data_IF_466295358258
#
_entry.id   IF_466295358258
#
_cell.length_a   1.000
_cell.length_b   1.000
_cell.length_c   1.000
_cell.angle_alpha   90.00
_cell.angle_beta   90.00
_cell.angle_gamma   90.00
#
_symmetry.space_group_name_H-M   'P 1'
#
loop_
_entity.id
_entity.type
_entity.pdbx_description
1 polymer ?
#
# COMPACT_ATOMS: atom_id res chain seq x y z
N UNK A 1 -5.70 -12.31 -12.75
CA UNK A 1 -4.95 -11.58 -11.82
C UNK A 1 -6.20 -10.66 -10.85
N UNK A 2 -5.19 -9.66 -10.02
CA UNK A 2 -6.35 -8.62 -9.59
C UNK A 2 -5.52 -7.57 -10.27
N UNK A 3 -6.06 -6.00 -10.49
CA UNK A 3 -5.80 -4.93 -10.58
C UNK A 3 -5.04 -4.42 -9.61
N UNK A 4 -4.45 -2.92 -10.08
CA UNK A 4 -4.28 -1.32 -9.69
C UNK A 4 -5.91 -1.04 -9.65
N UNK A 5 -6.31 -1.09 -8.92
CA UNK A 5 -7.95 -0.27 -8.57
C UNK A 5 -8.29 1.18 -8.53
N UNK A 6 -7.28 1.50 -7.69
CA UNK A 6 -6.83 3.13 -7.75
C UNK A 6 -5.24 3.59 -7.71
N UNK A 7 -5.55 4.31 -8.13
CA UNK A 7 -4.17 5.34 -8.76
C UNK A 7 -4.17 6.92 -8.78
N UNK A 8 -3.22 7.51 -7.84
CA UNK A 8 -3.04 8.58 -7.81
C UNK A 8 -1.94 9.62 -8.13
N UNK A 9 -1.89 9.81 -9.06
CA UNK A 9 -0.71 10.62 -9.72
C UNK A 9 0.14 11.64 -8.30
N UNK A 10 1.40 11.51 -7.96
CA UNK A 10 1.99 11.86 -7.01
C UNK A 10 1.85 11.67 -5.50
N UNK A 11 1.01 10.91 -5.50
CA UNK A 11 0.41 9.80 -3.85
C UNK A 11 0.83 8.58 -3.96
N UNK A 12 0.32 7.76 -4.56
CA UNK A 12 0.18 6.52 -4.94
C UNK A 12 -0.63 5.08 -5.61
N UNK A 13 -0.08 3.98 -5.69
CA UNK A 13 -0.98 3.37 -6.00
C UNK A 13 -1.30 2.04 -5.68
N UNK A 14 -2.74 1.22 -5.50
CA UNK A 14 -3.12 0.48 -5.00
C UNK A 14 -4.05 -0.43 -5.49
N UNK A 15 -3.58 -1.76 -5.21
CA UNK A 15 -4.11 -3.03 -5.16
C UNK A 15 -4.20 -3.68 -4.33
N UNK A 16 -4.34 -4.98 -4.60
CA UNK A 16 -4.77 -6.48 -3.82
C UNK A 16 -6.07 -6.57 -3.51
N UNK A 17 -7.34 -5.91 -4.35
CA UNK A 17 -8.59 -6.28 -3.86
C UNK A 17 -9.27 -7.56 -5.12
N UNK A 18 -9.47 -8.53 -4.97
CA UNK A 18 -10.38 -9.44 -5.61
C UNK A 18 -10.77 -9.19 -6.14
N UNK A 19 -11.78 -8.28 -5.80
CA UNK A 19 -13.19 -7.83 -6.50
C UNK A 19 -12.81 -6.28 -7.51
N UNK A 20 -11.68 -5.67 -6.93
CA UNK A 20 -11.57 -4.49 -7.94
C UNK A 20 -12.49 -3.12 -7.27
N UNK A 21 -12.98 -3.76 -6.13
CA UNK A 21 -13.71 -2.52 -5.22
C UNK A 21 -13.50 -1.64 -4.52
N UNK A 22 -11.86 -1.86 -4.07
CA UNK A 22 -11.46 -0.99 -3.20
C UNK A 22 -12.02 -1.58 -1.77
N UNK A 23 -12.99 -2.40 -1.71
CA UNK A 23 -13.85 -2.58 -0.01
C UNK A 23 -13.84 -4.22 -0.07
N UNK A 24 -13.06 -5.13 -1.32
CA UNK A 24 -12.87 -6.54 -0.79
C UNK A 24 -11.51 -6.97 -0.42
N UNK A 25 -10.83 -8.37 -0.27
CA UNK A 25 -9.95 -8.77 0.33
C UNK A 25 -9.72 -9.25 1.86
N UNK A 26 -9.18 -10.18 2.12
CA UNK A 26 -9.05 -10.67 3.33
C UNK A 26 -7.25 -11.27 3.14
N UNK A 27 -7.29 -11.42 4.48
CA UNK A 27 -5.79 -11.64 4.67
C UNK A 27 -5.78 -13.49 4.59
N UNK A 28 -4.47 -14.01 5.14
CA UNK A 28 -4.68 -15.85 4.84
C UNK A 28 -5.55 -16.63 6.20
N UNK A 29 -5.45 -15.54 6.94
CA UNK A 29 -6.06 -16.19 8.16
C UNK A 29 -7.89 -15.69 8.20
N UNK A 30 -8.79 -15.15 7.02
CA UNK A 30 -10.01 -14.91 6.88
C UNK A 30 -10.37 -13.94 7.39
N UNK A 31 -9.62 -13.31 8.23
CA UNK A 31 -9.88 -11.90 9.41
C UNK A 31 -8.86 -10.88 9.09
N UNK A 32 -9.29 -10.22 9.49
CA UNK A 32 -8.62 -8.93 9.92
C UNK A 32 -7.19 -8.77 10.26
N UNK A 33 -6.00 -8.11 10.56
CA UNK A 33 -4.66 -8.34 11.43
C UNK A 33 -4.16 -7.02 11.93
N UNK A 34 -3.58 -7.04 12.37
CA UNK A 34 -2.76 -5.78 13.33
C UNK A 34 -2.41 -4.81 12.30
N UNK A 35 -2.09 -3.68 12.92
CA UNK A 35 -0.80 -2.99 12.32
C UNK A 35 0.67 -3.40 12.88
N UNK A 36 1.62 -3.04 12.17
CA UNK A 36 3.11 -3.78 12.57
C UNK A 36 4.19 -2.16 12.10
N UNK A 37 3.55 -1.36 13.09
CA UNK A 37 4.29 -0.17 13.24
C UNK A 37 5.77 0.19 14.30
N UNK A 38 6.41 0.48 12.82
CA UNK A 38 7.76 0.68 13.37
C UNK A 38 8.47 2.25 13.13
N UNK A 39 8.89 2.75 14.52
CA UNK A 39 9.47 4.46 14.34
C UNK A 39 10.34 4.46 13.27
N UNK A 40 11.39 3.45 13.10
CA UNK A 40 12.81 3.16 11.76
C UNK A 40 11.51 3.27 10.20
N UNK A 41 10.65 2.89 10.26
CA UNK A 41 10.29 2.59 8.82
C UNK A 41 8.89 4.01 8.78
N UNK A 42 9.00 4.32 7.56
CA UNK A 42 8.52 5.54 7.21
C UNK A 42 8.40 6.03 5.64
N UNK A 43 7.51 6.27 5.25
CA UNK A 43 7.03 6.73 4.13
C UNK A 43 7.77 7.75 3.50
N UNK A 44 9.52 8.12 3.34
CA UNK A 44 10.34 8.85 3.63
C UNK A 44 10.84 9.00 1.91
N UNK A 45 10.15 7.85 1.07
CA UNK A 45 10.78 7.81 -0.21
C UNK A 45 10.08 7.76 -0.98
N UNK A 46 9.69 7.68 -2.61
CA UNK A 46 9.12 6.91 -3.37
C UNK A 46 9.63 4.88 -3.68
N UNK A 47 8.41 4.63 -3.58
CA UNK A 47 8.57 3.29 -3.59
C UNK A 47 8.36 2.40 -2.15
N UNK A 48 7.74 3.14 -1.74
CA UNK A 48 7.33 2.52 -0.48
C UNK A 48 6.13 1.61 -0.15
N UNK A 49 6.29 0.31 -0.27
CA UNK A 49 5.16 -0.15 0.20
C UNK A 49 4.54 -0.83 1.18
N UNK A 50 3.35 -0.35 1.47
CA UNK A 50 2.60 -0.55 2.43
C UNK A 50 1.15 -0.96 2.92
N UNK A 51 0.48 -1.52 3.48
CA UNK A 51 -0.75 -2.51 4.11
C UNK A 51 -1.84 -1.20 3.86
N UNK A 52 -2.97 -1.23 2.96
CA UNK A 52 -4.28 -0.80 2.93
C UNK A 52 -5.08 -1.29 3.84
N UNK A 53 -6.02 0.07 4.67
CA UNK A 53 -6.49 -0.27 5.64
C UNK A 53 -7.52 0.44 5.82
N UNK A 54 -8.76 0.27 6.65
CA UNK A 54 -9.70 0.98 6.66
C UNK A 54 -9.92 1.51 8.32
N UNK A 55 -8.84 1.48 8.81
CA UNK A 55 -8.74 1.88 10.35
C UNK A 55 -7.58 1.10 10.72
N UNK A 56 -7.47 1.51 12.23
CA UNK A 56 -6.22 0.89 13.07
C UNK A 56 -6.82 -0.77 13.13
N UNK A 57 -5.80 -2.01 13.00
CA UNK A 57 -5.58 -3.10 13.22
C UNK A 57 -6.47 -3.86 11.44
N UNK A 58 -6.74 -2.89 10.80
CA UNK A 58 -7.78 -3.77 9.64
C UNK A 58 -7.06 -4.15 8.15
N UNK A 59 -5.98 -4.56 8.66
CA UNK A 59 -5.47 -4.91 7.96
C UNK A 59 -6.29 -5.99 6.56
N UNK A 60 -5.48 -6.41 5.72
CA UNK A 60 -6.05 -7.60 4.17
C UNK A 60 -5.70 -7.80 3.99
N UNK A 61 -5.54 -7.79 2.13
CA UNK A 61 -4.79 -8.38 1.18
C UNK A 61 -4.49 -6.74 0.31
N UNK A 62 -4.97 -5.89 0.37
CA UNK A 62 -4.92 -4.82 0.00
C UNK A 62 -3.24 -3.99 0.25
N UNK A 63 -3.02 -3.62 -0.68
CA UNK A 63 -1.55 -2.41 -0.56
C UNK A 63 -1.49 -1.63 -1.00
N UNK A 64 -0.21 -0.57 -0.84
CA UNK A 64 -0.30 0.47 -1.77
C UNK A 64 1.40 0.83 -2.31
N UNK A 65 1.64 1.43 -3.09
CA UNK A 65 3.20 1.86 -3.53
C UNK A 65 3.24 3.57 -3.86
N UNK A 66 4.02 3.91 -2.73
CA UNK A 66 4.08 5.29 -2.45
C UNK A 66 4.57 5.83 -4.43
N UNK A 67 4.47 7.09 -4.94
CA UNK A 67 5.12 7.86 -5.80
C UNK A 67 5.93 8.79 -5.46
N UNK A 68 5.63 9.19 -4.15
CA UNK A 68 6.42 9.98 -3.31
C UNK A 68 6.75 10.28 -1.98
N UNK A 69 6.82 11.16 -1.13
CA UNK A 69 7.47 11.01 0.73
C UNK A 69 6.04 11.19 0.69
N UNK A 70 5.37 10.26 1.43
CA UNK A 70 3.80 10.87 2.56
C UNK A 70 4.05 10.43 3.73
N UNK A 71 4.73 11.81 4.23
CA UNK A 71 5.00 11.38 5.80
C UNK A 71 3.51 11.55 6.67
N UNK A 72 2.55 11.89 5.96
CA UNK A 72 1.32 12.00 6.92
C UNK A 72 0.89 10.06 7.08
N UNK A 73 1.33 9.50 6.63
CA UNK A 73 0.87 7.59 6.17
C UNK A 73 1.81 7.47 7.60
N UNK A 74 2.88 7.63 8.07
CA UNK A 74 3.50 7.48 9.06
C UNK A 74 2.93 7.21 10.61
N UNK A 75 2.81 5.49 11.17
CA UNK A 75 2.21 5.45 11.96
C UNK A 75 0.38 4.89 11.76
N UNK A 76 -0.07 5.29 10.76
CA UNK A 76 -1.23 5.12 10.06
C UNK A 76 -1.50 3.65 9.25
N UNK A 77 -0.08 3.49 8.64
CA UNK A 77 0.08 1.93 7.58
C UNK A 77 1.03 1.29 7.68
N UNK A 78 1.16 0.28 7.63
CA UNK A 78 2.52 -0.74 8.20
C UNK A 78 2.84 -0.54 6.58
N UNK A 79 4.50 -0.13 7.19
CA UNK A 79 5.28 -0.01 6.01
C UNK A 79 6.62 -2.04 6.53
N UNK A 80 5.78 -2.22 4.91
CA UNK A 80 6.71 -4.04 5.18
C UNK A 80 7.58 -4.12 4.01
N UNK A 81 7.67 -3.09 2.96
CA UNK A 81 8.44 -2.96 2.09
C UNK A 81 8.87 -2.07 0.93
N UNK A 82 10.13 -1.71 0.56
CA UNK A 82 10.37 -1.26 -0.64
C UNK A 82 10.80 -1.91 -2.24
N UNK A 83 10.16 -1.19 -2.92
CA UNK A 83 10.52 -1.15 -4.51
C UNK A 83 12.20 -0.68 -4.63
N UNK A 84 13.07 -2.08 -5.24
CA UNK A 84 13.97 -1.77 -5.07
C UNK A 84 15.04 -2.01 -6.46
N UNK A 85 13.59 -2.24 -7.73
CA UNK A 85 14.48 -2.09 -9.22
C UNK A 85 12.89 -2.01 -9.65
N UNK A 86 13.08 -1.65 -10.61
CA UNK A 86 11.43 -1.26 -11.77
C UNK A 86 10.92 -0.15 -11.43
N UNK A 87 11.92 0.83 -11.33
CA UNK A 87 10.92 2.65 -10.93
C UNK A 87 10.56 2.95 -12.48
N UNK A 88 11.29 2.33 -13.83
CA UNK A 88 10.46 2.69 -14.94
C UNK A 88 9.68 2.09 -15.27
N UNK A 89 8.82 1.06 -14.68
CA UNK A 89 7.50 0.37 -14.72
C UNK A 89 6.84 1.31 -13.66
N UNK A 90 6.91 1.96 -12.18
CA UNK A 90 6.37 2.65 -11.32
C UNK A 90 6.08 4.00 -12.06
N UNK A 91 7.15 4.69 -13.08
CA UNK A 91 6.92 5.46 -13.64
C UNK A 91 6.02 6.00 -14.55
N UNK A 92 5.44 4.67 -15.89
CA UNK A 92 4.43 4.40 -16.36
C UNK A 92 3.08 4.38 -16.05
N UNK A 93 3.19 3.66 -14.51
CA UNK A 93 1.97 3.43 -14.04
C UNK A 93 2.00 4.96 -13.29
N UNK A 94 2.23 5.57 -12.79
CA UNK A 94 2.42 6.77 -12.54
C UNK A 94 1.84 8.23 -13.37
N UNK A 95 0.73 7.21 -14.31
CA UNK A 95 -0.03 8.36 -15.96
C UNK A 95 -1.18 8.69 -15.24
#
# INVERSE_FOLDING_TARGET
>A
GTIFHRNIKGFMIQGGDPTGTGKGGTSIWGKKFNDEIRESLKHNARGILSMANSGPNTNGSQFFITYAKQPHLNGLYTVFGRVIHGFEVLDLMEK
#
